data_IF_754589500212
#
_entry.id   IF_754589500212
#
_cell.length_a   1.000
_cell.length_b   1.000
_cell.length_c   1.000
_cell.angle_alpha   90.00
_cell.angle_beta   90.00
_cell.angle_gamma   90.00
#
_symmetry.space_group_name_H-M   'P 1'
#
loop_
_entity.id
_entity.type
_entity.pdbx_description
1 polymer ?
#
# COMPACT_ATOMS: atom_id res chain seq x y z
N UNK A 1 14.65 0.19 47.84
CA UNK A 1 13.89 0.49 46.44
C UNK A 1 15.07 -0.80 45.17
N UNK A 2 14.72 -1.92 45.68
CA UNK A 2 15.46 -2.24 44.44
C UNK A 2 14.91 -3.75 44.08
N UNK A 3 13.42 -3.65 44.24
CA UNK A 3 12.79 -5.14 43.47
C UNK A 3 11.54 -4.52 42.47
N UNK A 4 11.16 -3.66 41.62
CA UNK A 4 10.08 -3.56 40.84
C UNK A 4 10.62 -3.22 39.64
N UNK A 5 11.69 -3.70 39.33
CA UNK A 5 12.07 -3.45 37.72
C UNK A 5 12.56 -4.59 37.40
N UNK A 6 11.88 -5.86 37.31
CA UNK A 6 11.85 -7.14 36.55
C UNK A 6 10.80 -7.71 36.61
N UNK A 7 9.87 -7.12 36.08
CA UNK A 7 8.55 -7.77 35.98
C UNK A 7 7.97 -7.13 34.55
N UNK A 8 8.64 -6.48 33.36
CA UNK A 8 8.09 -5.87 31.94
C UNK A 8 8.46 -6.35 31.38
N UNK A 9 9.72 -7.00 31.27
CA UNK A 9 10.30 -7.55 30.08
C UNK A 9 10.36 -9.05 29.23
N UNK A 10 8.92 -9.24 29.70
CA UNK A 10 8.98 -10.71 29.51
C UNK A 10 7.48 -10.91 28.94
N UNK A 11 6.44 -10.09 28.37
CA UNK A 11 5.62 -10.25 27.04
C UNK A 11 5.63 -9.90 25.88
N UNK A 12 6.85 -9.92 24.96
CA UNK A 12 6.87 -9.74 23.65
C UNK A 12 7.53 -10.63 22.96
N UNK A 13 7.92 -12.02 23.85
CA UNK A 13 8.72 -13.18 23.18
C UNK A 13 7.71 -14.57 22.91
N UNK A 14 6.37 -14.18 22.78
CA UNK A 14 5.11 -15.59 22.81
C UNK A 14 4.54 -15.27 21.84
N UNK A 15 4.55 -15.23 20.80
CA UNK A 15 3.97 -15.64 19.68
C UNK A 15 4.59 -16.65 18.01
N UNK A 16 6.11 -17.18 18.79
CA UNK A 16 7.03 -17.74 17.70
C UNK A 16 7.03 -18.97 17.78
N UNK A 17 6.59 -19.26 18.88
CA UNK A 17 6.61 -20.82 19.71
C UNK A 17 5.69 -21.85 20.49
N UNK A 18 4.67 -21.96 19.05
CA UNK A 18 4.01 -23.25 19.28
C UNK A 18 4.02 -23.94 18.03
N UNK A 19 4.95 -24.04 17.57
CA UNK A 19 5.02 -25.17 16.66
C UNK A 19 6.55 -25.94 16.60
N UNK A 20 6.38 -26.90 17.75
CA UNK A 20 7.92 -27.96 17.81
C UNK A 20 7.96 -28.02 19.61
N UNK A 21 6.90 -28.49 20.34
CA UNK A 21 6.90 -28.94 21.47
C UNK A 21 5.97 -30.28 21.74
N UNK A 22 6.78 -31.26 20.49
CA UNK A 22 6.27 -32.80 21.14
C UNK A 22 7.63 -33.16 21.73
N UNK A 23 7.39 -33.42 23.22
CA UNK A 23 9.19 -33.98 23.73
C UNK A 23 9.75 -34.99 23.03
N UNK A 24 11.16 -34.67 22.91
CA UNK A 24 11.75 -36.05 22.87
C UNK A 24 11.58 -37.14 23.91
N UNK A 25 10.84 -37.74 23.76
CA UNK A 25 10.55 -39.57 24.16
C UNK A 25 11.73 -40.14 23.81
N UNK A 26 12.65 -40.53 24.32
CA UNK A 26 13.75 -41.52 24.05
C UNK A 26 13.29 -42.99 24.39
N UNK A 27 12.66 -43.45 23.11
CA UNK A 27 12.52 -45.01 23.71
C UNK A 27 11.30 -45.49 22.69
N UNK A 28 10.61 -44.94 21.47
CA UNK A 28 10.13 -45.93 20.68
C UNK A 28 10.36 -45.34 19.13
N UNK A 29 10.93 -46.13 18.34
CA UNK A 29 11.31 -45.16 17.31
C UNK A 29 10.01 -44.95 16.03
N UNK A 30 9.44 -43.78 16.74
CA UNK A 30 8.39 -43.00 15.98
C UNK A 30 8.90 -41.77 15.42
N UNK A 31 9.18 -42.16 13.56
CA UNK A 31 9.77 -41.24 13.18
C UNK A 31 8.70 -39.20 13.24
N UNK A 32 9.84 -38.82 13.81
CA UNK A 32 8.61 -37.21 13.98
C UNK A 32 8.96 -37.29 11.94
N UNK A 33 7.08 -37.01 11.50
CA UNK A 33 6.37 -37.31 10.07
C UNK A 33 6.91 -35.79 10.77
N UNK A 34 7.11 -35.00 9.07
CA UNK A 34 7.33 -33.43 8.75
C UNK A 34 6.85 -33.61 7.31
N UNK A 35 6.40 -32.22 6.72
CA UNK A 35 6.11 -31.52 5.27
C UNK A 35 6.65 -29.76 5.89
N UNK A 36 7.73 -30.14 5.29
CA UNK A 36 8.32 -28.84 5.40
C UNK A 36 8.74 -28.18 3.98
N UNK A 37 8.20 -26.82 3.37
CA UNK A 37 8.21 -26.15 2.10
C UNK A 37 9.29 -24.70 2.02
N UNK A 38 9.98 -25.10 1.15
CA UNK A 38 11.43 -24.29 1.00
C UNK A 38 10.73 -23.29 -0.31
N UNK A 39 11.43 -22.12 -0.35
CA UNK A 39 11.02 -21.21 -1.92
C UNK A 39 12.41 -21.87 -2.67
N UNK A 40 13.66 -22.42 -2.20
CA UNK A 40 14.94 -23.00 -3.16
C UNK A 40 15.10 -24.48 -2.52
N UNK A 41 16.02 -25.28 -3.35
CA UNK A 41 16.31 -26.46 -2.92
C UNK A 41 17.61 -26.49 -1.51
N UNK A 42 18.21 -24.99 -1.64
CA UNK A 42 19.68 -24.69 -1.21
C UNK A 42 18.82 -23.77 0.24
N UNK A 43 17.34 -23.74 0.13
CA UNK A 43 16.83 -22.31 1.47
C UNK A 43 17.14 -23.41 3.20
N UNK A 44 17.47 -22.68 3.95
CA UNK A 44 18.04 -23.39 5.17
C UNK A 44 16.99 -23.23 5.89
N UNK A 45 15.93 -22.60 5.81
CA UNK A 45 14.80 -22.23 6.75
C UNK A 45 13.08 -22.81 5.93
N UNK A 46 12.33 -23.36 6.21
CA UNK A 46 10.86 -23.44 5.69
C UNK A 46 10.40 -22.21 5.77
N UNK A 47 9.65 -22.30 4.96
CA UNK A 47 8.68 -20.94 4.67
C UNK A 47 7.28 -21.20 4.98
N UNK A 48 6.21 -20.72 5.84
CA UNK A 48 4.91 -20.21 5.79
C UNK A 48 4.36 -19.23 4.92
N UNK A 49 4.84 -18.52 4.53
CA UNK A 49 4.48 -17.06 3.73
C UNK A 49 5.14 -16.89 2.80
N UNK A 50 4.51 -16.78 1.75
CA UNK A 50 5.16 -16.21 0.15
C UNK A 50 4.74 -14.97 -0.38
N UNK A 51 5.53 -14.27 -0.03
CA UNK A 51 5.07 -12.91 -1.62
C UNK A 51 5.53 -13.17 -3.08
N UNK A 52 4.25 -13.33 -4.13
CA UNK A 52 4.42 -13.46 -5.03
C UNK A 52 4.60 -11.88 -5.71
N UNK A 53 5.09 -11.96 -7.71
CA UNK A 53 4.68 -10.43 -8.26
C UNK A 53 3.16 -10.55 -8.51
N UNK A 54 3.06 -9.18 -8.61
CA UNK A 54 1.88 -8.86 -8.95
C UNK A 54 1.34 -8.75 -10.61
N UNK A 55 2.60 -9.37 -11.26
CA UNK A 55 2.51 -9.89 -13.09
C UNK A 55 1.99 -11.21 -12.75
N UNK A 56 1.98 -11.77 -11.61
CA UNK A 56 1.82 -13.55 -12.14
C UNK A 56 2.97 -14.22 -12.38
N UNK A 57 2.33 -15.24 -12.46
CA UNK A 57 3.83 -16.32 -13.39
C UNK A 57 3.69 -17.35 -12.76
N UNK A 58 4.66 -18.45 -12.89
CA UNK A 58 4.68 -19.75 -12.28
C UNK A 58 5.84 -19.67 -11.41
N UNK A 59 5.49 -20.34 -10.19
CA UNK A 59 6.32 -20.20 -8.79
C UNK A 59 6.88 -22.03 -8.19
N UNK A 60 7.69 -22.27 -8.65
CA UNK A 60 8.36 -23.55 -7.82
C UNK A 60 8.41 -23.68 -5.98
N UNK A 61 7.10 -24.57 -5.28
CA UNK A 61 7.68 -24.77 -3.58
C UNK A 61 8.08 -26.41 -3.90
N UNK A 62 9.29 -26.13 -2.97
CA UNK A 62 10.11 -27.39 -2.66
C UNK A 62 9.64 -28.02 -1.40
N UNK A 63 9.48 -28.64 -1.38
CA UNK A 63 8.53 -29.45 -0.48
C UNK A 63 9.54 -30.80 0.41
N UNK A 64 10.07 -30.69 1.12
CA UNK A 64 10.58 -32.27 2.25
C UNK A 64 9.38 -32.66 2.71
N UNK A 65 9.43 -33.85 2.50
CA UNK A 65 8.42 -34.79 3.21
C UNK A 65 8.70 -36.15 3.51
N UNK A 66 8.49 -36.45 4.49
CA UNK A 66 8.99 -38.06 4.98
C UNK A 66 7.11 -38.64 4.39
N UNK A 67 6.36 -38.68 4.45
CA UNK A 67 4.90 -39.16 4.20
C UNK A 67 4.52 -38.19 2.60
N UNK A 68 3.07 -39.30 2.48
CA UNK A 68 2.25 -38.50 1.39
C UNK A 68 1.60 -37.57 1.67
N UNK A 69 1.33 -36.49 0.88
CA UNK A 69 -0.10 -35.19 1.22
C UNK A 69 -0.10 -35.15 -0.16
N UNK A 70 -1.04 -34.38 -0.01
CA UNK A 70 -2.13 -33.79 -1.00
C UNK A 70 -2.28 -32.29 -1.00
N UNK A 71 -2.87 -31.34 -1.92
CA UNK A 71 -2.54 -30.30 -2.08
C UNK A 71 -3.85 -29.80 -1.98
N UNK A 72 -4.62 -28.93 -1.23
CA UNK A 72 -5.67 -27.65 -1.69
C UNK A 72 -5.58 -26.36 -1.10
N UNK A 73 -6.42 -25.96 -1.94
CA UNK A 73 -6.61 -24.26 -1.28
C UNK A 73 -7.99 -24.11 0.09
N UNK A 74 -7.57 -23.29 0.38
CA UNK A 74 -8.76 -23.12 2.05
C UNK A 74 -9.66 -22.60 1.60
N UNK A 75 -10.08 -21.70 0.27
CA UNK A 75 -10.90 -21.22 0.01
C UNK A 75 -10.92 -21.20 -1.73
N UNK A 76 -11.56 -22.28 -2.42
CA UNK A 76 -11.36 -22.12 -3.92
C UNK A 76 -11.99 -20.97 -4.40
N UNK A 77 -12.88 -20.29 -3.56
CA UNK A 77 -13.87 -19.40 -4.30
C UNK A 77 -13.19 -18.09 -4.43
N UNK A 78 -12.39 -17.84 -3.37
CA UNK A 78 -11.19 -16.31 -2.91
C UNK A 78 -10.17 -16.75 -3.45
N UNK A 79 -9.46 -17.79 -4.08
CA UNK A 79 -8.45 -17.87 -4.32
C UNK A 79 -8.50 -18.29 -6.03
N UNK A 80 -9.31 -18.02 -6.95
CA UNK A 80 -9.26 -18.23 -8.11
C UNK A 80 -8.39 -17.65 -9.36
N UNK A 81 -7.31 -17.12 -8.52
CA UNK A 81 -6.24 -16.61 -8.86
C UNK A 81 -5.11 -16.93 -8.78
N UNK A 82 -4.44 -18.14 -8.08
CA UNK A 82 -3.65 -18.86 -7.74
C UNK A 82 -4.24 -20.56 -8.18
N UNK A 83 -3.34 -21.45 -8.42
CA UNK A 83 -3.44 -22.98 -9.16
C UNK A 83 -2.37 -23.72 -8.61
N UNK A 84 -2.68 -24.73 -8.70
CA UNK A 84 -1.42 -26.06 -8.60
C UNK A 84 -1.74 -26.66 -9.85
N UNK A 85 -0.47 -26.33 -10.58
CA UNK A 85 -0.18 -26.81 -11.83
C UNK A 85 0.23 -28.04 -11.84
N UNK A 86 1.16 -28.07 -11.03
CA UNK A 86 1.61 -30.08 -11.03
C UNK A 86 2.53 -29.92 -9.85
N UNK A 87 2.41 -31.35 -9.46
CA UNK A 87 3.38 -31.62 -8.28
C UNK A 87 4.45 -32.38 -8.71
N UNK A 88 5.69 -32.43 -8.95
CA UNK A 88 6.58 -33.44 -9.32
C UNK A 88 7.60 -33.64 -8.21
N UNK A 89 8.17 -35.21 -8.85
CA UNK A 89 9.47 -35.30 -7.80
C UNK A 89 10.78 -34.94 -8.59
N UNK A 90 11.22 -34.51 -7.70
CA UNK A 90 13.09 -34.01 -8.10
C UNK A 90 13.87 -34.81 -6.86
N UNK A 91 14.50 -35.47 -7.08
CA UNK A 91 15.23 -36.14 -6.24
C UNK A 91 14.37 -36.65 -4.82
N UNK A 92 15.40 -36.32 -3.43
CA UNK A 92 14.35 -36.04 -2.51
C UNK A 92 13.31 -35.06 -2.26
N UNK A 93 13.02 -34.44 -3.31
CA UNK A 93 12.46 -33.31 -3.20
C UNK A 93 10.96 -33.31 -3.69
N UNK A 94 9.71 -32.75 -3.36
CA UNK A 94 8.27 -32.36 -4.61
C UNK A 94 8.48 -31.48 -4.40
N UNK A 95 8.30 -31.32 -5.84
CA UNK A 95 8.09 -29.62 -6.36
C UNK A 95 6.98 -29.23 -6.93
N UNK A 96 5.74 -28.44 -5.95
CA UNK A 96 4.54 -27.72 -6.48
C UNK A 96 4.84 -26.96 -7.30
N UNK A 97 4.59 -26.98 -8.49
CA UNK A 97 4.53 -26.14 -9.46
C UNK A 97 3.17 -25.25 -9.33
N UNK A 98 3.15 -23.88 -9.11
CA UNK A 98 1.96 -23.09 -9.12
C UNK A 98 1.82 -21.95 -9.92
N UNK A 99 0.64 -21.46 -10.78
CA UNK A 99 0.23 -20.55 -11.58
C UNK A 99 0.21 -19.66 -11.02
N UNK A 100 0.51 -18.91 -11.16
CA UNK A 100 -0.51 -17.58 -10.57
C UNK A 100 -0.95 -16.22 -11.39
N UNK A 101 -1.93 -15.84 -11.35
CA UNK A 101 -2.55 -14.71 -12.61
C UNK A 101 -2.26 -13.36 -11.88
N UNK A 102 -2.01 -12.72 -13.01
CA UNK A 102 -1.56 -11.37 -13.08
C UNK A 102 -2.27 -10.56 -11.58
N UNK A 103 -2.26 -9.59 -11.21
CA UNK A 103 -3.36 -8.61 -10.53
C UNK A 103 -3.97 -7.81 -11.39
N UNK A 104 -5.05 -7.24 -11.82
CA UNK A 104 -5.83 -6.32 -12.96
C UNK A 104 -5.28 -4.87 -12.21
N UNK A 105 -4.63 -4.40 -13.34
CA UNK A 105 -4.38 -2.98 -12.82
C UNK A 105 -5.47 -1.79 -12.22
N UNK A 106 -6.82 -2.12 -11.96
CA UNK A 106 -7.71 -1.83 -10.97
C UNK A 106 -7.56 -2.00 -9.75
N UNK A 107 -6.98 -3.20 -9.47
CA UNK A 107 -6.45 -3.67 -8.38
C UNK A 107 -4.90 -3.80 -7.86
N UNK A 108 -4.32 -2.97 -8.01
CA UNK A 108 -2.65 -2.99 -7.53
C UNK A 108 -3.25 -2.46 -6.33
N UNK A 109 -4.51 -1.96 -5.71
CA UNK A 109 -4.78 -1.45 -4.13
C UNK A 109 -4.71 -2.28 -3.10
N UNK A 110 -5.06 -3.91 -3.78
CA UNK A 110 -5.39 -4.62 -3.16
C UNK A 110 -4.69 -6.05 -2.83
N UNK A 111 -4.53 -6.14 -1.63
CA UNK A 111 -3.44 -7.13 -1.43
C UNK A 111 -4.73 -8.54 -1.22
N UNK A 112 -3.88 -9.39 -1.93
CA UNK A 112 -4.98 -10.60 -2.10
C UNK A 112 -4.45 -12.18 -1.53
N UNK A 113 -5.23 -12.79 -0.71
CA UNK A 113 -3.94 -13.50 -0.20
C UNK A 113 -4.49 -14.70 -0.20
N UNK A 114 -4.28 -15.85 -0.70
CA UNK A 114 -4.65 -17.59 -0.28
C UNK A 114 -3.85 -18.22 -0.10
N UNK A 115 -4.51 -19.38 1.15
CA UNK A 115 -3.63 -20.53 1.84
C UNK A 115 -3.75 -21.86 1.15
N UNK A 116 -2.71 -22.31 0.65
CA UNK A 116 -2.51 -23.11 0.16
C UNK A 116 -2.12 -24.46 1.22
N UNK A 117 -2.74 -25.88 1.57
CA UNK A 117 -2.69 -26.70 2.58
C UNK A 117 -1.94 -27.76 1.88
N UNK A 118 -0.84 -28.67 2.57
CA UNK A 118 -0.78 -29.81 2.46
C UNK A 118 -1.29 -30.58 3.56
N UNK A 119 -2.06 -31.53 3.10
CA UNK A 119 -2.08 -32.34 4.07
C UNK A 119 -2.00 -34.17 3.93
N UNK A 120 -1.58 -34.26 4.97
CA UNK A 120 -1.79 -36.17 4.98
C UNK A 120 -2.63 -36.69 5.88
N UNK A 121 -3.98 -36.69 5.50
CA UNK A 121 -5.43 -36.94 6.47
C UNK A 121 -4.91 -38.27 7.19
N UNK A 122 -4.63 -39.65 6.49
CA UNK A 122 -4.28 -40.62 6.70
C UNK A 122 -3.69 -40.48 8.26
N UNK A 123 -2.32 -39.66 8.61
CA UNK A 123 -2.14 -38.97 9.28
C UNK A 123 -2.12 -38.19 10.40
N UNK A 124 -3.30 -37.17 10.03
CA UNK A 124 -3.93 -36.31 10.84
C UNK A 124 -2.69 -34.78 10.86
N UNK A 125 -1.99 -35.25 9.59
CA UNK A 125 -0.94 -34.18 10.02
C UNK A 125 -0.62 -32.92 9.09
N UNK A 126 -1.05 -31.92 8.65
CA UNK A 126 -0.50 -30.85 7.62
C UNK A 126 -0.45 -29.71 8.52
N UNK A 127 0.36 -29.25 6.97
CA UNK A 127 0.71 -27.87 6.98
C UNK A 127 0.37 -26.83 5.98
N UNK A 128 0.46 -25.56 6.16
CA UNK A 128 0.07 -24.36 5.15
C UNK A 128 1.47 -23.42 4.55
N UNK A 129 0.73 -23.12 3.33
CA UNK A 129 2.18 -21.64 3.58
C UNK A 129 0.66 -20.99 2.32
N UNK A 130 0.65 -19.28 3.32
CA UNK A 130 0.14 -18.09 2.70
C UNK A 130 0.69 -17.70 1.54
N UNK A 131 -0.22 -17.29 0.34
CA UNK A 131 0.83 -16.54 -0.44
C UNK A 131 0.04 -15.43 -0.70
N UNK A 132 0.50 -14.13 -0.61
CA UNK A 132 0.31 -12.48 -0.65
C UNK A 132 0.47 -12.33 -1.66
N UNK A 133 -0.08 -11.54 -3.09
CA UNK A 133 0.10 -11.07 -3.92
C UNK A 133 -0.35 -9.36 -3.96
N UNK A 134 0.37 -8.52 -4.60
CA UNK A 134 0.23 -7.18 -4.12
C UNK A 134 0.63 -6.54 -2.99
N UNK A 135 0.78 -5.08 -2.94
CA UNK A 135 1.40 -4.33 -2.15
C UNK A 135 0.82 -4.42 -0.45
N UNK A 136 2.52 -4.38 0.24
CA UNK A 136 1.98 -4.30 1.31
C UNK A 136 1.59 -2.97 2.43
N UNK A 137 0.15 -3.01 2.72
CA UNK A 137 0.09 -1.59 2.57
C UNK A 137 -0.11 -1.31 4.32
N UNK A 138 0.40 0.08 4.15
CA UNK A 138 0.78 0.58 5.42
C UNK A 138 -0.17 1.83 6.10
N UNK A 139 -0.68 2.54 4.96
CA UNK A 139 -2.34 2.76 5.20
C UNK A 139 -3.20 2.58 3.95
N UNK A 140 -4.13 2.66 4.03
CA UNK A 140 -5.11 1.70 3.44
C UNK A 140 -6.90 2.90 3.32
N UNK A 141 -7.21 3.75 2.87
CA UNK A 141 -8.29 4.77 2.74
C UNK A 141 -8.96 5.08 1.63
N UNK A 142 -9.99 4.34 1.37
CA UNK A 142 -10.92 4.37 0.22
C UNK A 142 -12.36 5.31 0.34
N UNK A 143 -12.18 6.16 1.29
CA UNK A 143 -12.94 6.64 1.79
C UNK A 143 -14.64 6.18 1.96
N UNK A 144 -14.89 5.62 1.95
CA UNK A 144 -15.83 4.84 1.44
C UNK A 144 -16.72 5.40 2.78
N UNK A 145 -16.17 5.56 3.94
CA UNK A 145 -16.93 5.22 5.32
C UNK A 145 -17.59 6.77 5.04
N UNK A 146 -17.13 8.28 4.07
CA UNK A 146 -17.56 9.31 3.94
C UNK A 146 -19.30 9.06 3.55
N UNK A 147 -20.18 9.73 4.09
CA UNK A 147 -21.48 9.66 3.53
C UNK A 147 -22.29 10.69 3.83
N UNK A 148 -21.62 12.34 3.35
CA UNK A 148 -22.04 13.30 3.35
C UNK A 148 -23.09 13.60 2.22
N UNK A 149 -23.97 14.17 2.22
CA UNK A 149 -24.50 14.64 1.18
C UNK A 149 -24.70 14.06 -0.31
N UNK A 150 -24.39 14.32 -1.41
CA UNK A 150 -24.66 13.25 -2.60
C UNK A 150 -23.11 13.34 -2.65
N UNK A 151 -23.44 12.36 -4.39
CA UNK A 151 -21.87 12.42 -5.14
C UNK A 151 -22.18 13.56 -5.75
N UNK A 152 -23.07 14.56 -5.76
CA UNK A 152 -23.07 16.22 -6.69
C UNK A 152 -21.97 16.81 -6.37
N UNK A 153 -20.49 17.00 -6.92
CA UNK A 153 -19.30 17.78 -6.13
C UNK A 153 -19.68 19.53 -5.72
N UNK A 154 -21.37 19.73 -6.38
CA UNK A 154 -21.40 21.34 -6.26
C UNK A 154 -22.40 21.13 -5.06
N UNK A 155 -22.53 20.18 -4.39
CA UNK A 155 -23.75 20.60 -3.15
C UNK A 155 -22.91 20.50 -1.91
N UNK A 156 -23.18 21.87 -0.89
CA UNK A 156 -22.55 22.60 -0.13
C UNK A 156 -22.90 22.43 1.16
N UNK A 157 -23.82 21.13 1.87
CA UNK A 157 -23.71 20.82 2.77
C UNK A 157 -22.78 21.14 3.92
N UNK A 158 -23.59 21.51 4.79
CA UNK A 158 -22.58 22.25 6.19
C UNK A 158 -21.63 20.87 7.12
N UNK A 159 -22.42 19.28 7.04
CA UNK A 159 -22.28 18.79 8.00
C UNK A 159 -20.99 17.83 6.78
N UNK A 160 -20.82 18.19 5.51
CA UNK A 160 -19.51 17.43 4.97
C UNK A 160 -18.21 18.54 5.56
N UNK A 161 -18.26 19.66 6.37
CA UNK A 161 -16.82 20.46 7.03
C UNK A 161 -16.66 18.70 7.89
N UNK A 162 -15.30 19.21 7.67
CA UNK A 162 -14.11 18.04 8.36
C UNK A 162 -14.41 17.98 9.93
N UNK A 163 -14.70 19.11 10.83
CA UNK A 163 -15.05 19.04 11.86
C UNK A 163 -16.24 18.27 12.59
N UNK A 164 -17.68 17.98 11.15
CA UNK A 164 -18.57 17.03 11.70
C UNK A 164 -17.77 15.48 11.14
N UNK A 165 -17.23 15.23 10.82
CA UNK A 165 -16.69 14.59 9.81
C UNK A 165 -16.67 12.95 11.43
N UNK A 166 -17.59 12.44 11.19
CA UNK A 166 -17.94 10.73 12.11
C UNK A 166 -16.75 10.02 11.99
N UNK A 167 -15.50 10.39 11.48
CA UNK A 167 -14.92 9.28 10.80
C UNK A 167 -13.35 10.07 11.46
N UNK A 168 -13.35 10.93 12.61
CA UNK A 168 -12.09 11.59 12.82
C UNK A 168 -11.77 11.14 14.20
N UNK A 169 -12.24 9.58 14.58
CA UNK A 169 -11.75 8.82 15.12
C UNK A 169 -10.77 7.96 14.52
N UNK A 170 -10.44 7.91 13.62
CA UNK A 170 -9.56 7.98 12.50
C UNK A 170 -8.05 8.38 12.50
N UNK A 171 -7.98 9.48 13.16
CA UNK A 171 -7.18 10.48 13.46
C UNK A 171 -6.64 11.00 11.72
N UNK A 172 -7.16 11.38 11.23
CA UNK A 172 -7.01 12.34 10.05
C UNK A 172 -7.20 13.63 10.42
N UNK A 173 -6.08 14.41 10.36
CA UNK A 173 -6.25 15.73 10.58
C UNK A 173 -6.15 17.07 9.37
N UNK A 174 -6.83 18.13 9.93
CA UNK A 174 -6.74 19.30 8.51
C UNK A 174 -6.51 20.53 9.15
N UNK A 175 -5.90 21.60 9.08
CA UNK A 175 -5.60 22.85 9.60
C UNK A 175 -6.75 23.85 9.17
N UNK A 176 -6.69 24.66 10.30
CA UNK A 176 -8.16 25.61 10.07
C UNK A 176 -6.72 26.92 9.92
N UNK A 177 -7.23 27.35 8.44
CA UNK A 177 -5.99 27.95 8.13
C UNK A 177 -7.01 29.61 8.54
N UNK A 178 -8.13 29.68 8.32
CA UNK A 178 -9.32 31.08 8.56
C UNK A 178 -9.24 31.69 9.96
N UNK A 179 -9.17 33.10 10.38
CA UNK A 179 -9.19 33.32 11.33
C UNK A 179 -10.45 32.68 12.80
N UNK A 180 -11.60 32.25 12.08
CA UNK A 180 -12.99 31.50 12.47
C UNK A 180 -12.69 30.49 12.66
N UNK A 181 -11.42 29.79 12.15
CA UNK A 181 -11.08 28.46 12.87
C UNK A 181 -12.01 27.56 11.86
N UNK A 182 -12.35 27.57 10.65
CA UNK A 182 -12.77 26.93 9.39
C UNK A 182 -11.81 25.91 9.05
N UNK A 183 -11.89 24.72 8.77
CA UNK A 183 -11.14 23.61 7.88
C UNK A 183 -11.49 23.77 6.29
N UNK A 184 -11.10 24.02 5.32
CA UNK A 184 -11.57 24.15 3.99
C UNK A 184 -11.25 22.91 4.14
N UNK A 185 -12.03 21.40 4.13
CA UNK A 185 -12.27 20.18 3.93
C UNK A 185 -13.21 19.83 4.12
N UNK A 186 -13.77 19.13 2.80
CA UNK A 186 -15.17 18.73 2.94
C UNK A 186 -15.25 16.97 2.71
N UNK A 187 -16.25 16.67 3.30
CA UNK A 187 -16.19 15.02 3.16
C UNK A 187 -17.45 15.00 1.88
N UNK A 188 -17.85 14.02 0.85
CA UNK A 188 -18.68 13.53 0.16
C UNK A 188 -19.45 12.19 0.00
N UNK A 189 -19.73 11.41 -0.43
CA UNK A 189 -20.40 10.30 -0.79
C UNK A 189 -18.83 9.37 -1.54
N UNK A 190 -18.51 9.18 -0.29
CA UNK A 190 -17.10 8.44 -0.98
C UNK A 190 -15.78 8.81 -1.45
N UNK A 191 -15.59 10.09 -1.28
CA UNK A 191 -14.63 10.77 -1.67
C UNK A 191 -14.69 12.17 -0.62
N UNK A 192 -13.42 13.13 -0.71
CA UNK A 192 -13.20 14.59 -0.22
C UNK A 192 -12.87 15.20 -0.98
N UNK A 193 -13.17 16.85 -0.61
CA UNK A 193 -12.18 17.57 -1.47
C UNK A 193 -11.74 19.34 -0.28
N UNK A 194 -10.87 19.26 -0.78
CA UNK A 194 -10.15 20.76 -0.12
C UNK A 194 -9.99 21.66 -0.81
N UNK A 195 -10.22 23.26 -0.23
CA UNK A 195 -10.09 24.48 -0.56
C UNK A 195 -11.39 24.65 -0.44
N UNK A 196 -11.70 26.29 -1.18
CA UNK A 196 -13.32 26.94 -1.89
C UNK A 196 -13.34 27.86 -2.70
N UNK A 197 -14.17 28.41 -2.60
CA UNK A 197 -14.59 29.13 -3.48
C UNK A 197 -13.21 30.44 -3.35
N UNK A 198 -12.97 30.43 -2.75
CA UNK A 198 -11.95 31.95 -2.14
C UNK A 198 -10.84 32.05 -2.72
N UNK A 199 -10.32 30.63 -2.30
CA UNK A 199 -9.17 30.17 -2.77
C UNK A 199 -8.40 29.83 -1.24
N UNK A 200 -8.95 29.89 0.06
CA UNK A 200 -8.80 29.23 0.88
C UNK A 200 -8.11 28.45 1.15
N UNK A 201 -6.11 28.69 1.61
CA UNK A 201 -5.68 27.15 1.78
C UNK A 201 -6.09 26.24 2.48
N UNK A 202 -5.76 25.17 2.43
CA UNK A 202 -6.63 24.09 3.08
C UNK A 202 -5.72 22.50 2.60
N UNK A 203 -5.62 21.90 3.94
CA UNK A 203 -5.33 20.26 3.61
C UNK A 203 -6.35 19.28 4.25
N UNK A 204 -5.56 17.86 3.95
CA UNK A 204 -5.22 17.10 4.81
C UNK A 204 -4.44 16.31 5.14
N UNK A 205 -4.36 15.57 5.95
CA UNK A 205 -3.00 14.89 6.94
C UNK A 205 -3.61 13.56 7.47
N UNK A 206 -2.63 12.60 6.87
CA UNK A 206 -2.88 11.00 7.59
C UNK A 206 -2.82 10.85 9.04
N UNK A 207 -3.58 10.04 9.17
CA UNK A 207 -3.04 9.29 9.98
C UNK A 207 -1.10 9.00 10.56
N UNK A 208 -1.17 8.78 11.46
CA UNK A 208 0.69 8.25 11.40
C UNK A 208 0.53 7.12 11.13
N UNK A 209 1.76 6.68 10.30
CA UNK A 209 1.47 5.60 9.19
C UNK A 209 2.82 4.65 10.42
N UNK A 210 2.47 3.47 11.08
CA UNK A 210 2.89 2.67 11.61
C UNK A 210 3.91 1.78 11.14
N UNK A 211 4.82 1.20 11.79
CA UNK A 211 5.81 0.10 10.99
C UNK A 211 6.79 1.03 10.09
N UNK A 212 6.90 1.85 9.64
CA UNK A 212 7.62 2.68 8.34
C UNK A 212 9.36 2.53 8.68
N UNK A 213 9.43 2.48 10.56
CA UNK A 213 11.32 2.45 10.94
C UNK A 213 11.85 1.34 9.82
N UNK A 214 11.51 0.14 9.32
CA UNK A 214 11.95 -1.17 9.19
C UNK A 214 11.72 -0.51 7.34
N UNK A 215 11.61 0.42 6.69
CA UNK A 215 11.32 0.46 5.44
C UNK A 215 11.54 1.50 4.54
N UNK A 216 12.63 1.25 3.76
CA UNK A 216 13.61 2.15 3.15
C UNK A 216 12.68 2.88 1.61
N UNK A 217 11.58 2.33 1.29
CA UNK A 217 10.92 2.76 -0.01
C UNK A 217 9.70 2.69 0.34
N UNK A 218 8.77 3.58 -0.23
CA UNK A 218 7.64 3.69 0.49
C UNK A 218 6.88 4.24 -1.30
N UNK A 219 5.60 3.44 -1.60
CA UNK A 219 4.83 4.53 -2.48
C UNK A 219 3.44 4.86 -2.03
N UNK A 220 3.09 6.34 -2.44
CA UNK A 220 2.10 6.90 -2.07
C UNK A 220 1.16 7.11 -2.97
N UNK A 221 -0.07 6.30 -3.06
CA UNK A 221 -0.94 6.42 -4.05
C UNK A 221 -2.46 7.21 -3.86
N UNK A 222 -2.68 8.23 -4.61
CA UNK A 222 -3.90 8.91 -4.55
C UNK A 222 -4.63 9.59 -6.06
N UNK A 223 -6.19 9.72 -5.89
CA UNK A 223 -6.92 10.60 -6.76
C UNK A 223 -6.58 12.02 -6.51
N UNK A 224 -6.73 12.69 -7.76
CA UNK A 224 -6.52 13.97 -7.29
C UNK A 224 -7.32 14.57 -8.74
N UNK A 225 -8.32 15.67 -8.96
CA UNK A 225 -8.67 16.23 -9.83
C UNK A 225 -8.76 17.88 -8.81
N UNK A 226 -8.70 18.67 -10.61
CA UNK A 226 -9.05 20.11 -10.23
C UNK A 226 -10.34 20.31 -10.02
N UNK A 227 -11.18 21.49 -9.36
CA UNK A 227 -12.91 21.59 -10.00
C UNK A 227 -12.88 22.67 -10.97
N UNK A 228 -14.01 22.40 -11.90
CA UNK A 228 -14.20 22.96 -12.96
C UNK A 228 -16.06 23.87 -11.72
N UNK A 229 -16.17 25.15 -12.04
CA UNK A 229 -17.39 25.22 -11.28
C UNK A 229 -18.31 25.17 -12.45
N UNK A 230 -19.45 25.28 -11.76
CA UNK A 230 -21.13 24.67 -12.59
C UNK A 230 -20.87 25.51 -14.51
N UNK A 231 -20.20 26.67 -13.75
CA UNK A 231 -20.56 27.78 -15.54
C UNK A 231 -19.19 27.55 -16.34
N UNK A 232 -18.60 26.05 -16.07
CA UNK A 232 -17.55 25.89 -16.76
C UNK A 232 -15.73 26.33 -16.44
N UNK A 233 -16.03 27.25 -15.60
CA UNK A 233 -14.90 27.70 -15.22
C UNK A 233 -14.12 27.48 -14.32
N UNK A 234 -12.36 26.75 -14.43
CA UNK A 234 -11.79 26.07 -14.18
C UNK A 234 -11.49 26.54 -12.86
N UNK A 235 -11.08 25.76 -11.47
CA UNK A 235 -10.10 26.26 -10.79
C UNK A 235 -9.18 26.39 -10.62
N UNK A 236 -7.75 27.21 -9.91
CA UNK A 236 -6.69 26.68 -10.09
C UNK A 236 -5.64 25.10 -10.16
N UNK A 237 -6.08 24.55 -10.32
CA UNK A 237 -5.41 23.00 -10.05
C UNK A 237 -4.62 23.05 -9.37
N UNK A 238 -4.07 23.82 -8.33
CA UNK A 238 -2.78 23.48 -7.59
C UNK A 238 -2.59 22.54 -6.11
N UNK A 239 -2.01 21.68 -6.00
CA UNK A 239 -1.74 20.42 -5.12
C UNK A 239 0.01 20.40 -4.88
N UNK A 240 0.02 20.37 -3.29
CA UNK A 240 1.20 20.33 -2.89
C UNK A 240 1.43 19.21 -2.28
N UNK A 241 2.10 18.01 -2.59
CA UNK A 241 2.20 16.84 -2.33
C UNK A 241 3.61 16.99 -0.74
N UNK A 242 3.18 16.64 0.47
CA UNK A 242 3.92 17.03 1.48
C UNK A 242 4.43 15.69 2.39
N UNK A 243 5.59 15.62 2.58
CA UNK A 243 6.17 14.19 3.95
C UNK A 243 6.27 14.74 5.03
N UNK A 244 6.14 14.67 6.45
CA UNK A 244 5.77 15.34 7.37
C UNK A 244 6.47 13.77 8.51
N UNK A 245 7.54 14.68 9.45
CA UNK A 245 8.05 13.48 10.16
C UNK A 245 9.29 12.39 10.34
N UNK A 246 9.84 12.30 8.66
CA UNK A 246 10.62 12.03 8.53
C UNK A 246 10.28 11.14 7.03
N UNK A 247 11.14 10.70 6.14
CA UNK A 247 11.94 10.38 4.91
C UNK A 247 11.66 11.33 3.61
N UNK A 248 11.96 11.67 2.71
CA UNK A 248 12.12 12.46 1.58
C UNK A 248 11.54 12.13 0.19
N UNK A 249 11.05 12.68 -0.97
CA UNK A 249 10.38 12.65 -1.81
C UNK A 249 12.10 12.13 -3.00
N UNK A 250 11.84 10.55 -3.74
CA UNK A 250 12.59 10.04 -3.92
C UNK A 250 13.23 10.90 -5.20
N UNK A 251 12.49 11.49 -6.29
CA UNK A 251 13.17 12.26 -6.97
C UNK A 251 14.00 13.62 -6.92
N UNK A 252 13.80 13.97 -5.84
CA UNK A 252 14.20 15.27 -4.96
C UNK A 252 15.29 14.50 -3.24
N UNK A 253 15.86 13.28 -3.87
CA UNK A 253 16.27 12.91 -2.36
C UNK A 253 17.78 13.63 -1.94
N UNK A 254 18.60 14.00 -3.08
CA UNK A 254 19.92 14.58 -2.65
C UNK A 254 19.62 16.13 -2.20
N UNK A 255 18.25 16.91 -2.51
CA UNK A 255 17.89 17.77 -2.18
C UNK A 255 17.40 17.54 -0.52
N UNK A 256 17.12 16.63 -0.19
CA UNK A 256 16.09 16.55 0.70
C UNK A 256 14.80 17.08 1.02
N UNK A 257 14.40 17.30 -0.12
CA UNK A 257 13.02 17.58 -0.07
C UNK A 257 12.37 16.59 0.27
N UNK A 258 10.96 17.55 1.19
CA UNK A 258 9.68 17.00 1.50
C UNK A 258 8.58 17.44 0.95
N UNK A 259 8.39 17.82 -0.18
CA UNK A 259 7.31 17.98 -1.09
C UNK A 259 7.85 18.46 -2.31
N UNK A 260 6.21 18.17 -3.10
CA UNK A 260 6.40 18.54 -4.60
C UNK A 260 5.41 19.33 -4.69
N UNK A 261 5.09 20.09 -6.01
CA UNK A 261 3.85 21.25 -6.52
C UNK A 261 3.34 20.13 -7.60
N UNK A 262 2.03 19.90 -7.84
CA UNK A 262 1.33 19.09 -8.56
C UNK A 262 -0.10 19.95 -9.36
N UNK A 263 0.60 20.04 -10.55
CA UNK A 263 -0.33 20.60 -11.44
C UNK A 263 -1.65 20.15 -11.93
N UNK A 264 -2.70 20.15 -11.50
CA UNK A 264 -4.04 18.97 -11.44
C UNK A 264 -4.94 19.49 -13.00
N UNK A 265 -5.26 18.38 -13.07
CA UNK A 265 -6.37 18.59 -14.51
C UNK A 265 -7.73 18.88 -14.02
N UNK A 266 -8.44 19.84 -14.71
CA UNK A 266 -9.99 20.17 -13.83
C UNK A 266 -10.86 18.85 -14.70
N UNK A 267 -11.71 18.60 -13.73
CA UNK A 267 -12.87 18.11 -14.85
C UNK A 267 -13.51 18.93 -15.39
N UNK A 268 -14.46 17.84 -16.42
CA UNK A 268 -15.31 18.98 -17.18
C UNK A 268 -17.08 18.72 -16.49
N UNK A 269 -17.27 19.86 -17.18
CA UNK A 269 -19.45 19.62 -16.38
C UNK A 269 -19.52 19.43 -17.59
N UNK A 270 -19.93 19.11 -18.94
CA UNK A 270 -20.53 18.66 -20.07
C UNK A 270 -21.51 18.47 -19.46
N UNK A 271 -21.38 17.18 -18.89
CA UNK A 271 -22.43 16.56 -18.38
C UNK A 271 -22.96 16.31 -16.68
N UNK A 272 -23.36 17.56 -16.26
CA UNK A 272 -23.52 18.06 -14.78
C UNK A 272 -24.44 16.62 -14.24
N UNK A 273 -25.36 16.16 -14.53
CA UNK A 273 -26.16 14.75 -13.88
C UNK A 273 -25.12 13.69 -13.56
N UNK A 274 -24.30 13.76 -14.34
CA UNK A 274 -23.22 12.58 -13.92
C UNK A 274 -21.54 13.05 -13.67
N UNK A 275 -21.45 14.29 -13.92
CA UNK A 275 -19.99 14.95 -13.40
C UNK A 275 -19.39 14.31 -11.90
N UNK A 276 -20.57 13.85 -11.22
CA UNK A 276 -19.30 13.40 -9.97
C UNK A 276 -18.93 11.83 -9.87
N UNK A 277 -19.85 10.79 -11.80
CA UNK A 277 -19.09 9.23 -12.27
C UNK A 277 -17.71 10.45 -12.25
N UNK A 278 -17.81 11.66 -13.32
CA UNK A 278 -17.09 10.98 -14.73
C UNK A 278 -16.21 12.17 -14.19
N UNK A 279 -16.13 12.63 -13.35
CA UNK A 279 -14.52 13.61 -12.39
C UNK A 279 -13.82 13.15 -12.57
N UNK A 280 -13.10 11.58 -12.69
CA UNK A 280 -12.22 10.76 -12.62
C UNK A 280 -11.54 10.25 -13.84
N UNK A 281 -12.58 10.44 -14.44
CA UNK A 281 -11.97 10.20 -16.57
C UNK A 281 -11.33 11.16 -16.77
N UNK A 282 -10.81 11.94 -15.98
CA UNK A 282 -9.73 12.69 -16.59
C UNK A 282 -8.47 12.18 -16.87
N UNK A 283 -7.75 12.85 -17.74
CA UNK A 283 -6.56 11.98 -18.38
C UNK A 283 -5.25 11.56 -17.69
N UNK A 284 -5.56 12.27 -16.74
CA UNK A 284 -4.41 12.14 -15.40
C UNK A 284 -5.33 12.39 -14.36
N UNK A 285 -5.58 11.86 -13.03
CA UNK A 285 -6.07 11.82 -12.09
C UNK A 285 -5.67 11.03 -11.21
N UNK A 286 -4.72 10.14 -11.14
CA UNK A 286 -3.98 8.94 -10.51
C UNK A 286 -2.67 8.82 -10.41
N UNK A 287 -1.92 9.30 -9.39
CA UNK A 287 -0.86 9.57 -8.88
C UNK A 287 -0.32 8.50 -8.17
N UNK A 288 1.25 8.52 -8.31
CA UNK A 288 2.15 7.94 -7.42
C UNK A 288 3.17 8.94 -7.23
N UNK A 289 3.28 8.77 -5.60
CA UNK A 289 4.49 9.39 -5.27
C UNK A 289 5.44 8.58 -4.74
N UNK A 290 6.99 8.60 -4.93
CA UNK A 290 7.69 7.82 -4.14
C UNK A 290 8.79 8.34 -3.36
N UNK A 291 8.52 7.91 -2.13
CA UNK A 291 8.96 8.40 -0.80
C UNK A 291 10.63 7.26 -0.09
N UNK A 292 11.91 8.05 -0.25
CA UNK A 292 12.55 7.10 0.38
C UNK A 292 13.02 7.64 1.66
N UNK A 293 13.32 6.60 2.57
CA UNK A 293 14.27 6.97 4.12
C UNK A 293 16.12 7.53 3.52
N UNK A 294 16.37 8.37 3.97
CA UNK A 294 17.89 8.64 4.05
C UNK A 294 18.67 8.59 5.47
N UNK A 295 19.85 8.38 5.74
CA UNK A 295 20.00 8.55 7.10
C UNK A 295 19.71 10.20 7.49
N UNK A 296 19.41 11.17 6.74
CA UNK A 296 19.40 12.70 7.46
C UNK A 296 17.92 12.41 7.59
N UNK A 297 17.21 12.01 6.71
CA UNK A 297 15.87 11.69 7.26
C UNK A 297 15.28 10.15 6.84
N UNK A 298 15.37 9.58 8.07
CA UNK A 298 14.83 8.11 8.20
C UNK A 298 13.16 8.65 8.66
N UNK A 299 12.68 7.41 7.98
CA UNK A 299 11.11 7.25 8.38
C UNK A 299 11.00 6.90 9.95
N UNK A 300 10.30 7.38 10.50
CA UNK A 300 9.96 7.83 11.90
C UNK A 300 8.44 6.72 12.29
N UNK A 301 8.15 7.20 13.70
CA UNK A 301 6.96 7.12 14.29
C UNK A 301 5.51 7.94 13.63
N UNK A 302 6.28 9.14 13.52
CA UNK A 302 5.52 10.33 13.32
C UNK A 302 5.80 10.61 11.94
N UNK A 303 5.88 10.24 10.84
CA UNK A 303 6.06 9.99 9.30
C UNK A 303 3.93 10.03 8.97
N UNK A 304 3.92 11.21 8.68
CA UNK A 304 2.43 11.55 8.09
C UNK A 304 2.47 12.20 6.21
N UNK A 305 1.54 11.81 5.52
CA UNK A 305 1.68 12.43 4.14
C UNK A 305 0.85 13.72 4.22
N UNK A 306 1.23 15.23 3.93
CA UNK A 306 -0.17 15.82 3.77
C UNK A 306 -0.40 16.52 2.58
N UNK A 307 -1.40 16.47 2.00
CA UNK A 307 -2.21 17.03 0.94
C UNK A 307 -1.98 18.45 1.06
N UNK A 308 -1.81 19.33 0.33
CA UNK A 308 -2.45 20.79 0.78
C UNK A 308 -2.61 21.42 -0.40
N UNK A 309 -3.80 22.49 -0.85
CA UNK A 309 -3.57 23.79 -1.66
C UNK A 309 -2.94 24.63 -1.28
N UNK A 310 -2.32 25.29 -1.73
CA UNK A 310 -1.63 26.40 -1.55
C UNK A 310 -3.26 27.96 -1.51
N UNK A 311 -2.70 29.06 -1.05
CA UNK A 311 -3.71 30.14 -1.19
C UNK A 311 -3.77 30.59 -2.34
N UNK A 312 -4.61 30.51 -2.80
CA UNK A 312 -5.08 30.50 -4.42
C UNK A 312 -5.50 32.70 -4.41
N UNK A 313 -5.10 33.13 -3.37
CA UNK A 313 -5.43 34.99 -3.83
C UNK A 313 -6.45 35.40 -4.37
N UNK A 314 -7.65 34.42 -3.65
CA UNK A 314 -8.98 35.20 -4.10
C UNK A 314 -9.40 34.24 -5.38
N UNK A 315 -8.78 33.38 -6.01
CA UNK A 315 -8.95 32.49 -6.97
C UNK A 315 -9.41 31.20 -6.61
N UNK A 316 -10.47 30.82 -7.24
CA UNK A 316 -11.00 29.44 -6.42
C UNK A 316 -9.81 28.40 -6.67
N UNK A 317 -9.62 27.55 -5.84
CA UNK A 317 -8.57 26.67 -5.85
C UNK A 317 -9.20 25.00 -4.72
N UNK A 318 -10.16 24.04 -5.00
CA UNK A 318 -10.46 23.15 -4.59
C UNK A 318 -10.33 22.16 -5.22
N UNK A 319 -9.94 21.45 -4.70
CA UNK A 319 -9.51 19.93 -5.16
C UNK A 319 -9.88 18.89 -4.85
N UNK A 320 -10.43 17.80 -5.63
CA UNK A 320 -11.43 16.68 -5.29
C UNK A 320 -9.96 15.59 -4.75
N UNK A 321 -10.33 14.85 -3.66
CA UNK A 321 -9.43 13.68 -3.60
C UNK A 321 -10.11 12.52 -2.68
N UNK A 322 -9.12 11.08 -3.19
CA UNK A 322 -10.46 9.98 -3.39
C UNK A 322 -8.66 9.07 -3.42
N UNK A 323 -9.12 7.66 -2.40
CA UNK A 323 -8.26 6.57 -2.03
C UNK A 323 -6.70 6.79 -2.57
N UNK A 324 -6.38 7.53 -0.68
CA UNK A 324 -5.21 7.28 -0.10
C UNK A 324 -4.33 6.23 0.39
N UNK A 325 -3.87 5.65 -0.83
CA UNK A 325 -2.52 4.28 -0.11
C UNK A 325 -1.32 4.82 0.33
N UNK A 326 -0.91 4.35 1.08
CA UNK A 326 0.22 4.26 1.25
C UNK A 326 1.19 2.95 1.73
N UNK A 327 1.99 2.50 0.74
CA UNK A 327 3.00 1.10 0.53
C UNK A 327 4.00 0.30 0.82
N UNK A 328 4.67 -0.11 1.23
CA UNK A 328 6.10 -0.34 1.26
C UNK A 328 6.17 -1.18 -0.12
N UNK A 329 6.99 -0.64 -0.86
CA UNK A 329 7.59 -0.92 -2.13
C UNK A 329 8.59 -1.24 -2.49
N UNK A 330 9.42 -2.63 -3.24
CA UNK A 330 10.30 -3.56 -3.24
C UNK A 330 11.11 -3.59 -4.82
N UNK A 331 11.83 -3.61 -4.77
CA UNK A 331 12.38 -3.78 -6.40
C UNK A 331 11.75 -4.92 -7.13
N UNK A 332 11.05 -5.85 -6.68
CA UNK A 332 10.32 -6.93 -7.26
C UNK A 332 8.80 -6.59 -7.80
N UNK A 333 8.41 -5.15 -6.60
CA UNK A 333 7.51 -4.86 -7.61
C UNK A 333 7.38 -3.65 -9.21
N UNK A 334 8.75 -3.42 -9.06
CA UNK A 334 9.02 -2.38 -10.11
C UNK A 334 8.82 -2.75 -11.35
N UNK A 335 9.10 -4.24 -11.52
CA UNK A 335 9.41 -4.98 -12.93
C UNK A 335 7.94 -5.23 -13.51
N UNK A 336 7.13 -5.00 -12.63
CA UNK A 336 5.34 -5.37 -12.79
C UNK A 336 4.46 -4.23 -12.89
N UNK A 337 5.10 -3.53 -12.17
CA UNK A 337 4.66 -1.92 -12.30
C UNK A 337 4.97 -0.67 -13.74
N UNK A 338 5.87 -1.41 -14.57
CA UNK A 338 6.28 0.07 -15.42
C UNK A 338 5.28 0.42 -16.13
N UNK A 339 4.49 -0.38 -16.66
CA UNK A 339 3.13 0.00 -17.48
C UNK A 339 2.43 1.37 -16.78
N UNK A 340 1.59 1.11 -15.53
CA UNK A 340 1.02 2.03 -14.38
C UNK A 340 1.69 3.23 -14.17
N UNK A 341 3.05 2.73 -13.88
CA UNK A 341 3.93 3.69 -14.06
C UNK A 341 4.18 5.04 -14.65
N UNK A 342 4.55 4.52 -16.25
CA UNK A 342 4.83 4.85 -17.47
C UNK A 342 3.18 6.02 -17.64
N UNK A 343 2.02 5.27 -17.06
CA UNK A 343 0.59 5.55 -17.94
C UNK A 343 0.21 7.15 -16.41
N UNK A 344 1.53 7.11 -15.39
CA UNK A 344 0.75 8.16 -14.32
C UNK A 344 1.96 9.07 -14.65
N UNK A 345 2.91 8.98 -15.42
CA UNK A 345 3.98 10.15 -15.50
C UNK A 345 4.92 9.82 -14.44
N UNK A 346 5.07 8.55 -14.09
CA UNK A 346 6.51 8.36 -13.24
C UNK A 346 7.42 8.53 -13.36
N UNK A 347 8.15 9.42 -12.84
CA UNK A 347 9.64 9.95 -13.03
C UNK A 347 10.46 9.42 -12.37
N UNK A 348 10.09 8.83 -11.03
CA UNK A 348 11.18 8.03 -10.33
C UNK A 348 11.57 6.81 -10.30
N UNK A 349 10.94 5.82 -11.43
CA UNK A 349 11.07 4.32 -11.49
C UNK A 349 12.43 4.01 -12.19
N UNK A 350 13.13 4.90 -12.92
CA UNK A 350 14.11 4.56 -13.61
C UNK A 350 15.54 4.67 -12.45
N UNK A 351 15.39 5.94 -11.65
CA UNK A 351 16.03 6.20 -10.85
C UNK A 351 16.13 5.00 -9.44
N UNK A 352 14.93 4.22 -9.08
CA UNK A 352 14.86 3.38 -8.30
C UNK A 352 15.59 2.13 -8.65
N UNK A 353 15.70 1.54 -10.09
CA UNK A 353 16.52 1.20 -10.57
C UNK A 353 18.01 1.14 -10.65
N UNK A 354 19.01 1.94 -10.85
CA UNK A 354 19.85 2.10 -10.76
C UNK A 354 20.55 2.03 -9.03
N UNK A 355 19.55 2.89 -8.04
CA UNK A 355 19.86 2.96 -6.38
C UNK A 355 19.70 1.29 -5.95
N UNK A 356 18.83 0.96 -6.73
CA UNK A 356 18.74 -0.18 -5.92
C UNK A 356 19.53 -1.95 -6.27
N UNK A 357 19.66 -1.85 -7.97
CA UNK A 357 20.54 -3.03 -8.56
C UNK A 357 22.18 -2.94 -7.89
N UNK A 358 22.51 -1.93 -7.83
CA UNK A 358 24.04 -1.78 -7.23
C UNK A 358 24.75 -2.12 -8.36
N UNK A 359 24.06 -1.99 -9.49
CA UNK A 359 24.79 -1.81 -10.96
C UNK A 359 25.96 -0.63 -11.08
N UNK A 360 26.90 -0.70 -10.94
CA UNK A 360 28.50 0.15 -10.68
C UNK A 360 28.60 0.55 -11.49
N UNK A 361 27.57 0.00 -13.34
CA UNK A 361 27.97 0.20 -14.86
C UNK A 361 27.68 1.55 -15.48
N UNK A 362 26.80 2.84 -14.27
CA UNK A 362 26.60 4.13 -14.45
C UNK A 362 27.53 5.13 -14.05
N UNK A 363 28.87 4.71 -14.07
CA UNK A 363 29.35 5.60 -13.26
C UNK A 363 30.66 6.48 -14.46
N UNK A 364 30.09 6.43 -15.95
CA UNK A 364 30.94 7.15 -16.75
C UNK A 364 30.13 7.63 -17.41
N UNK A 365 29.76 8.79 -17.51
CA UNK A 365 29.55 9.92 -18.64
C UNK A 365 29.23 11.14 -17.47
N UNK A 366 30.08 12.06 -16.58
CA UNK A 366 29.66 13.26 -16.93
C UNK A 366 31.17 13.90 -16.74
N UNK A 367 31.73 14.68 -18.22
CA UNK A 367 32.56 15.64 -18.25
C UNK A 367 32.31 16.76 -18.99
#
# INVERSE_FOLDING_TARGET
MLKKLLRFSLLLAGVSLLVGACGKDEGNGVRDEYISVYLSKDAEEPVTELSVPCAGGEFDLYVKSDIDFSTFWQDDKTTPWVSVKSVDTDGDWSVIRLDVSPISKTCYYTRRTGTLTLNAPERYFGTFVTLHQGLTARLSADFSWLKYGSTDPFETSREQQFQKWTGTSQKWESTAYTEDGVQACYGKYGWFYIGDTNGTKADIITPYVNGLQKDSLLMVSFKAVAYTSEDGTPDLGKLRFEVLGGGVIMDYAEEGRTYMDIDLNNFSVEDPVNVAKNMWDVKTCAYNVFLIATEKSPFTGDTQIRLTTPDGNGKPNRVALDGIYIRKYTIDDKVQDEDVFKANGGSGLDRITAGLSGDESDKTETL
#
